data_IF_167169345083
#
_entry.id   IF_167169345083
#
_cell.length_a   1.000
_cell.length_b   1.000
_cell.length_c   1.000
_cell.angle_alpha   90.00
_cell.angle_beta   90.00
_cell.angle_gamma   90.00
#
_symmetry.space_group_name_H-M   'P 1'
#
loop_
_entity.id
_entity.type
_entity.pdbx_description
1 polymer ?
#
# COMPACT_ATOMS: atom_id res chain seq x y z
N UNK A 1 -3.37 6.88 -8.02
CA UNK A 1 -4.28 7.76 -7.75
C UNK A 1 -5.48 7.11 -6.49
N UNK A 2 -6.41 7.67 -6.28
CA UNK A 2 -6.66 7.13 -5.05
C UNK A 2 -7.85 5.88 -5.65
N UNK A 3 -7.15 4.87 -4.60
CA UNK A 3 -8.08 3.58 -4.61
C UNK A 3 -7.70 2.62 -5.75
N UNK A 4 -6.50 3.08 -6.62
CA UNK A 4 -6.10 1.80 -8.07
C UNK A 4 -5.83 0.95 -7.52
N UNK A 5 -5.75 -0.14 -8.29
CA UNK A 5 -5.18 -1.63 -8.05
C UNK A 5 -4.14 -1.50 -9.19
N UNK A 6 -3.38 -2.53 -8.91
CA UNK A 6 -1.98 -2.68 -9.89
C UNK A 6 -2.53 -2.48 -11.61
N UNK A 7 -3.76 -3.43 -11.77
CA UNK A 7 -4.09 -3.51 -12.82
C UNK A 7 -4.44 -1.78 -13.14
N UNK A 8 -4.87 -1.06 -12.64
CA UNK A 8 -4.86 0.47 -13.12
C UNK A 8 -3.86 1.25 -13.05
N UNK A 9 -2.29 0.84 -12.22
CA UNK A 9 -1.35 1.60 -12.44
C UNK A 9 -0.63 0.85 -13.78
N UNK A 10 -0.72 -0.33 -14.35
CA UNK A 10 -0.50 -0.95 -15.93
C UNK A 10 -0.84 0.59 -16.89
N UNK A 11 -2.25 0.50 -16.72
CA UNK A 11 -3.29 1.34 -17.37
C UNK A 11 -2.32 2.55 -17.25
N UNK A 12 -1.57 3.13 -16.67
CA UNK A 12 -1.20 4.75 -16.25
C UNK A 12 0.11 4.93 -16.93
N UNK A 13 1.01 3.25 -17.31
CA UNK A 13 2.36 3.45 -17.65
C UNK A 13 2.47 4.57 -18.88
N UNK A 14 1.95 4.52 -19.89
CA UNK A 14 2.05 5.29 -21.15
C UNK A 14 2.75 7.05 -20.80
N UNK A 15 1.46 7.33 -19.43
CA UNK A 15 2.11 8.44 -19.34
C UNK A 15 2.81 9.11 -18.67
N UNK A 16 3.42 7.80 -17.85
CA UNK A 16 4.62 8.26 -16.84
C UNK A 16 5.76 7.48 -17.81
N UNK A 17 5.60 6.94 -18.51
CA UNK A 17 6.88 6.65 -19.57
C UNK A 17 7.33 7.50 -20.40
N UNK A 18 6.45 8.38 -21.00
CA UNK A 18 5.93 9.74 -21.75
C UNK A 18 6.76 11.21 -20.60
N UNK A 19 7.04 10.76 -19.95
CA UNK A 19 8.16 11.83 -18.83
C UNK A 19 9.68 11.41 -18.67
N UNK A 20 9.90 10.02 -19.04
CA UNK A 20 10.78 10.01 -19.30
C UNK A 20 12.32 10.30 -17.41
N UNK A 21 11.43 9.88 -16.40
CA UNK A 21 11.55 9.98 -15.42
C UNK A 21 13.40 9.24 -15.23
N UNK A 22 14.10 9.82 -14.36
CA UNK A 22 15.41 8.91 -14.06
C UNK A 22 15.11 8.01 -13.29
N UNK A 23 14.11 8.10 -12.10
CA UNK A 23 14.08 7.68 -10.94
C UNK A 23 12.62 6.81 -10.87
N UNK A 24 12.21 5.92 -10.83
CA UNK A 24 10.69 5.56 -10.86
C UNK A 24 10.24 5.03 -9.03
N UNK A 25 9.23 4.64 -8.48
CA UNK A 25 8.82 4.47 -7.17
C UNK A 25 7.83 4.00 -6.91
N UNK A 26 7.95 2.44 -6.80
CA UNK A 26 6.07 1.79 -7.38
C UNK A 26 5.99 1.58 -6.19
N UNK A 27 4.85 2.03 -5.25
CA UNK A 27 4.19 2.05 -4.29
C UNK A 27 2.77 1.58 -4.37
N UNK A 28 2.04 -0.13 -5.01
CA UNK A 28 0.99 -0.27 -5.39
C UNK A 28 0.30 -1.99 -4.74
N UNK A 29 -0.18 -1.97 -4.58
CA UNK A 29 -0.79 -3.38 -3.82
C UNK A 29 -2.14 -3.27 -2.63
N UNK A 30 -1.98 -2.14 -2.01
CA UNK A 30 -2.85 -2.26 -0.98
C UNK A 30 -4.18 -2.40 -1.04
N UNK A 31 -4.63 -2.05 -2.04
CA UNK A 31 -5.86 -2.24 -2.96
C UNK A 31 -6.29 -3.39 -3.29
N UNK A 32 -5.17 -4.28 -3.82
CA UNK A 32 -5.48 -5.48 -4.31
C UNK A 32 -5.50 -6.56 -3.26
N UNK A 33 -4.61 -6.10 -1.98
CA UNK A 33 -4.85 -7.10 -0.65
C UNK A 33 -6.40 -6.68 -0.07
N UNK A 34 -6.78 -5.06 0.03
CA UNK A 34 -8.32 -5.34 -0.05
C UNK A 34 -9.39 -5.86 -0.42
N UNK A 35 -9.18 -5.96 -1.89
CA UNK A 35 -9.83 -6.83 -2.31
C UNK A 35 -9.35 -8.58 -2.69
N UNK A 36 -8.92 -8.65 -1.78
CA UNK A 36 -8.41 -10.40 -1.68
C UNK A 36 -9.23 -10.79 -0.55
N UNK A 37 -8.79 -9.48 0.45
CA UNK A 37 -9.80 -9.70 1.78
C UNK A 37 -11.02 -9.32 2.00
N UNK A 38 -11.72 -8.38 1.24
CA UNK A 38 -12.94 -8.19 1.70
C UNK A 38 -14.00 -8.51 0.32
N UNK A 39 -15.12 -9.21 0.47
CA UNK A 39 -16.15 -9.36 -0.50
C UNK A 39 -16.59 -8.00 -0.84
N UNK A 40 -16.59 -7.51 -0.50
CA UNK A 40 -17.60 -6.10 -0.31
C UNK A 40 -16.95 -4.82 -1.22
N UNK A 41 -15.12 -5.10 -0.57
CA UNK A 41 -14.16 -3.97 -1.14
C UNK A 41 -14.23 -4.69 -2.79
N UNK A 42 -14.12 -5.80 -2.90
CA UNK A 42 -14.25 -6.41 -4.49
C UNK A 42 -14.95 -5.65 -5.10
N UNK A 43 -16.29 -6.24 -5.03
CA UNK A 43 -17.17 -6.01 -5.70
C UNK A 43 -17.67 -4.45 -6.09
N UNK A 44 -17.35 -3.48 -5.08
CA UNK A 44 -17.20 -2.27 -5.48
C UNK A 44 -16.00 -1.96 -6.53
N UNK A 45 -15.00 -2.19 -6.58
CA UNK A 45 -13.37 -1.96 -6.95
C UNK A 45 -13.79 -2.37 -8.71
N UNK A 46 -14.53 -3.70 -8.64
CA UNK A 46 -14.48 -4.08 -10.01
C UNK A 46 -15.78 -3.45 -11.00
N UNK A 47 -16.96 -2.82 -10.19
CA UNK A 47 -17.68 -2.25 -10.77
C UNK A 47 -17.25 -0.68 -11.09
N UNK A 48 -16.40 -0.09 -10.37
CA UNK A 48 -16.33 1.19 -10.07
C UNK A 48 -14.50 1.73 -11.13
N UNK A 49 -13.57 0.71 -10.76
CA UNK A 49 -12.62 0.56 -11.62
C UNK A 49 -12.24 -0.21 -12.86
N UNK A 50 -13.75 -0.55 -13.34
CA UNK A 50 -13.92 -1.50 -14.77
C UNK A 50 -13.16 -2.56 -15.19
N UNK A 51 -12.28 -3.34 -13.68
CA UNK A 51 -11.82 -4.70 -13.83
C UNK A 51 -12.57 -5.92 -14.89
N UNK A 52 -12.08 -6.10 -15.84
CA UNK A 52 -12.56 -7.32 -16.60
C UNK A 52 -12.62 -8.45 -15.53
N UNK A 53 -11.24 -8.76 -14.53
CA UNK A 53 -11.24 -10.10 -14.18
C UNK A 53 -10.80 -9.89 -12.88
N UNK A 54 -11.36 -10.55 -11.68
CA UNK A 54 -11.01 -10.31 -10.52
C UNK A 54 -9.44 -10.74 -9.80
N UNK A 55 -9.39 -9.57 -8.97
CA UNK A 55 -8.11 -9.23 -8.22
C UNK A 55 -7.51 -10.50 -7.56
N UNK A 56 -6.26 -11.13 -7.94
CA UNK A 56 -5.56 -11.95 -7.37
C UNK A 56 -4.41 -11.88 -7.08
N UNK A 57 -3.19 -12.46 -6.18
CA UNK A 57 -2.07 -12.44 -5.99
C UNK A 57 -1.50 -13.14 -7.62
N UNK A 58 -1.84 -13.88 -8.34
CA UNK A 58 -1.48 -13.96 -9.43
C UNK A 58 -1.61 -13.07 -10.63
N UNK A 59 -2.39 -12.23 -10.35
CA UNK A 59 -2.57 -10.67 -11.53
C UNK A 59 -2.07 -9.95 -10.88
N UNK A 60 -1.65 -9.83 -9.42
CA UNK A 60 -0.80 -8.77 -8.93
C UNK A 60 0.66 -8.98 -9.20
N UNK A 61 1.10 -10.27 -9.31
CA UNK A 61 2.45 -10.63 -9.53
C UNK A 61 2.93 -10.47 -11.60
N UNK A 62 1.33 -10.35 -12.29
CA UNK A 62 1.63 -10.51 -13.48
C UNK A 62 1.77 -9.11 -14.00
N UNK A 63 0.97 -8.06 -13.37
CA UNK A 63 0.96 -6.79 -13.07
C UNK A 63 2.30 -5.86 -12.61
N UNK A 64 2.89 -6.35 -11.79
CA UNK A 64 4.21 -6.20 -11.08
C UNK A 64 4.94 -6.12 -12.18
N UNK A 65 5.11 -7.62 -12.61
CA UNK A 65 6.24 -8.15 -13.72
C UNK A 65 6.23 -7.33 -14.93
N UNK A 66 4.63 -6.28 -15.61
CA UNK A 66 4.71 -5.65 -16.85
C UNK A 66 5.34 -3.94 -16.56
N UNK A 67 4.89 -3.75 -14.96
CA UNK A 67 4.88 -2.65 -14.55
C UNK A 67 6.57 -1.86 -14.63
N UNK A 68 7.46 -2.82 -13.98
CA UNK A 68 8.63 -3.03 -13.65
C UNK A 68 9.37 -2.91 -15.26
N UNK A 69 8.89 -3.72 -15.97
CA UNK A 69 9.43 -3.69 -17.76
C UNK A 69 9.05 -2.62 -18.45
N UNK A 70 8.10 -2.62 -18.41
CA UNK A 70 8.10 -1.24 -19.20
C UNK A 70 8.75 0.17 -18.56
N UNK A 71 8.61 0.28 -17.27
CA UNK A 71 9.22 1.66 -16.73
C UNK A 71 10.87 1.66 -16.94
N UNK A 72 11.29 0.37 -16.64
CA UNK A 72 12.59 0.12 -17.33
C UNK A 72 13.26 0.26 -19.00
N UNK A 73 12.04 -0.41 -19.88
CA UNK A 73 12.48 -0.46 -21.11
C UNK A 73 12.27 1.24 -21.51
N UNK A 74 10.75 1.49 -21.57
CA UNK A 74 10.14 2.21 -22.14
C UNK A 74 10.53 3.82 -21.65
N UNK A 75 11.07 3.83 -20.67
CA UNK A 75 11.69 5.64 -19.57
C UNK A 75 13.30 5.07 -19.76
N UNK A 76 14.12 4.17 -19.04
CA UNK A 76 14.95 3.82 -19.14
C UNK A 76 14.95 4.64 -17.49
N UNK A 77 14.19 3.85 -16.93
CA UNK A 77 13.81 4.52 -15.38
C UNK A 77 14.57 3.48 -14.30
N UNK A 78 15.39 4.02 -13.57
CA UNK A 78 15.78 3.37 -12.32
C UNK A 78 14.72 2.67 -11.49
N UNK A 79 13.99 1.73 -11.57
CA UNK A 79 12.95 1.25 -10.27
C UNK A 79 12.85 1.24 -9.00
N UNK A 80 12.17 1.52 -8.50
CA UNK A 80 12.40 1.16 -6.61
C UNK A 80 11.30 0.63 -6.19
N UNK A 81 11.19 -1.06 -5.96
CA UNK A 81 9.68 -1.56 -5.51
C UNK A 81 9.65 -1.49 -3.84
N UNK A 82 8.62 -0.45 -3.55
CA UNK A 82 8.32 -0.54 -2.39
C UNK A 82 7.34 -1.71 -1.32
N UNK A 83 7.70 -2.50 -0.66
CA UNK A 83 7.00 -2.86 0.01
C UNK A 83 5.83 -2.27 0.57
N UNK A 84 4.21 -2.77 1.22
CA UNK A 84 3.78 -2.04 1.47
C UNK A 84 3.69 -1.81 3.10
N UNK A 85 3.24 -0.87 3.23
CA UNK A 85 2.54 -1.17 4.65
C UNK A 85 1.67 -2.46 5.40
N UNK A 86 1.85 -2.94 6.68
CA UNK A 86 0.78 -3.67 7.64
C UNK A 86 -0.32 -2.95 7.36
N UNK A 87 -1.44 -3.55 7.20
CA UNK A 87 -2.90 -3.25 7.56
C UNK A 87 -3.36 -3.41 8.76
N UNK A 88 -3.60 -2.34 9.83
CA UNK A 88 -3.83 -2.16 10.76
C UNK A 88 -2.23 -2.31 11.53
N UNK A 89 -2.20 -2.36 12.53
CA UNK A 89 -0.88 -2.62 13.79
C UNK A 89 -0.91 -3.50 14.74
N UNK A 90 -1.65 -4.60 14.26
CA UNK A 90 -1.47 -5.53 15.38
C UNK A 90 -0.76 -6.91 14.86
N UNK A 91 0.80 -7.02 14.24
CA UNK A 91 1.63 -8.39 13.18
C UNK A 91 1.15 -9.83 14.30
N UNK A 92 0.77 -9.73 16.27
CA UNK A 92 0.44 -11.15 16.28
C UNK A 92 -1.02 -11.38 16.54
N UNK A 93 -1.64 -11.17 15.88
CA UNK A 93 -2.97 -10.98 16.25
C UNK A 93 -3.66 -11.86 16.36
N UNK A 94 -4.89 -12.65 17.15
CA UNK A 94 -5.40 -13.70 16.97
C UNK A 94 -6.75 -12.86 16.35
N UNK A 95 -7.31 -12.11 16.38
CA UNK A 95 -8.80 -11.78 14.69
C UNK A 95 -8.56 -12.43 14.24
N UNK A 96 -9.29 -13.25 13.92
CA UNK A 96 -9.32 -13.47 12.63
C UNK A 96 -9.07 -12.35 11.21
N UNK A 97 -9.73 -11.61 11.25
CA UNK A 97 -9.37 -10.27 10.09
C UNK A 97 -8.08 -9.73 9.87
N UNK A 98 -7.72 -9.59 11.02
CA UNK A 98 -6.14 -9.23 11.27
C UNK A 98 -5.09 -9.82 10.87
N UNK A 99 -5.22 -11.46 11.42
CA UNK A 99 -4.17 -12.63 11.00
C UNK A 99 -4.77 -12.45 9.41
N UNK A 100 -5.67 -12.81 8.89
CA UNK A 100 -5.59 -12.69 7.55
C UNK A 100 -5.14 -11.61 6.60
N UNK A 101 -4.97 -10.31 7.14
CA UNK A 101 -4.62 -9.33 6.78
C UNK A 101 -3.26 -9.45 6.63
N UNK A 102 -3.02 -9.70 7.82
CA UNK A 102 -0.79 -10.30 8.30
C UNK A 102 -0.74 -10.96 6.90
N UNK A 103 -1.26 -12.19 7.13
CA UNK A 103 -0.63 -13.30 6.02
C UNK A 103 -0.76 -12.77 4.57
N UNK A 104 -1.81 -11.85 4.34
CA UNK A 104 -2.03 -11.29 2.90
C UNK A 104 -1.18 -10.42 2.39
N UNK A 105 -0.71 -9.22 3.53
CA UNK A 105 0.28 -8.45 3.24
C UNK A 105 2.01 -9.14 3.13
N UNK A 106 2.35 -10.32 4.13
CA UNK A 106 3.02 -11.12 4.05
C UNK A 106 3.50 -12.03 2.44
N UNK A 107 2.33 -11.87 1.93
CA UNK A 107 2.16 -12.83 0.15
C UNK A 107 2.44 -11.79 -0.25
N UNK A 108 1.68 -10.57 -0.57
CA UNK A 108 1.95 -9.45 -1.29
C UNK A 108 3.49 -8.91 -1.61
N UNK A 109 3.85 -8.75 -0.30
CA UNK A 109 5.15 -8.19 -0.06
C UNK A 109 6.37 -9.13 -0.34
N UNK A 110 6.17 -10.36 -0.43
CA UNK A 110 7.28 -11.42 -0.84
C UNK A 110 6.97 -11.26 -2.41
N UNK A 111 5.71 -11.22 -3.15
CA UNK A 111 5.78 -11.09 -4.33
C UNK A 111 6.48 -9.87 -4.97
N UNK A 112 6.34 -8.96 -4.15
CA UNK A 112 7.24 -7.70 -4.35
C UNK A 112 8.86 -7.58 -4.56
N UNK A 113 9.01 -8.23 -3.36
CA UNK A 113 10.21 -8.33 -3.38
C UNK A 113 11.14 -9.91 -4.56
N UNK A 114 10.14 -10.75 -4.97
CA UNK A 114 10.86 -11.38 -5.82
C UNK A 114 10.57 -10.76 -7.14
N UNK A 115 9.75 -9.99 -7.37
CA UNK A 115 9.55 -8.67 -8.71
C UNK A 115 11.09 -8.16 -8.71
N UNK A 116 11.31 -7.46 -7.35
CA UNK A 116 12.77 -6.96 -7.33
C UNK A 116 13.57 -7.77 -7.99
N UNK A 117 14.02 -8.72 -7.27
CA UNK A 117 15.49 -9.50 -7.70
C UNK A 117 15.19 -10.14 -8.75
N UNK A 118 14.06 -10.59 -9.90
CA UNK A 118 14.22 -10.76 -11.23
C UNK A 118 14.41 -9.58 -12.18
N UNK A 119 13.54 -8.91 -11.43
CA UNK A 119 13.37 -7.74 -12.67
C UNK A 119 14.67 -6.51 -12.56
N UNK A 120 15.90 -6.72 -11.89
CA UNK A 120 16.71 -5.94 -11.74
C UNK A 120 16.33 -4.73 -11.01
N UNK A 121 14.94 -4.45 -9.90
CA UNK A 121 14.80 -3.26 -9.43
C UNK A 121 15.02 -2.79 -8.06
N UNK A 122 15.37 -1.96 -7.38
CA UNK A 122 15.83 -1.86 -6.36
C UNK A 122 14.43 -2.47 -5.02
N UNK A 123 14.80 -3.06 -4.03
CA UNK A 123 13.44 -2.95 -3.21
C UNK A 123 13.66 -1.83 -2.01
N UNK A 124 12.69 -1.60 -1.80
CA UNK A 124 12.11 -0.55 -0.51
C UNK A 124 11.55 -0.88 0.60
N UNK A 125 12.48 -1.39 1.45
CA UNK A 125 12.17 -1.97 2.60
C UNK A 125 10.92 -1.48 3.44
N UNK A 126 9.88 -1.00 3.05
CA UNK A 126 8.91 -0.30 4.03
C UNK A 126 8.63 -0.83 4.93
N UNK A 127 7.77 -2.20 4.82
CA UNK A 127 6.97 -3.01 5.31
C UNK A 127 8.26 -3.16 7.00
N UNK A 128 9.53 -3.69 6.52
CA UNK A 128 10.34 -4.06 7.56
C UNK A 128 10.56 -2.70 8.11
N UNK A 129 11.16 -1.77 8.22
CA UNK A 129 11.13 -0.75 8.38
C UNK A 129 9.90 -0.15 9.58
N UNK A 130 8.30 -0.47 9.05
CA UNK A 130 7.29 0.20 9.75
C UNK A 130 7.26 -1.78 11.01
N UNK A 131 7.55 -2.29 10.72
CA UNK A 131 7.85 -3.69 11.74
C UNK A 131 8.48 -3.44 12.93
N UNK A 132 9.69 -2.90 12.25
CA UNK A 132 10.56 -2.33 13.30
C UNK A 132 10.22 -1.20 14.75
N UNK A 133 9.45 0.04 14.02
CA UNK A 133 8.99 0.89 14.66
C UNK A 133 7.76 0.58 15.33
N UNK A 134 7.02 -0.51 14.58
CA UNK A 134 5.89 -0.91 15.81
C UNK A 134 6.38 -1.77 16.86
N UNK A 135 7.76 -3.19 16.71
CA UNK A 135 7.93 -3.14 17.87
C UNK A 135 8.24 -3.07 19.18
N UNK A 136 8.61 -1.11 19.00
CA UNK A 136 9.44 -0.73 19.87
C UNK A 136 7.68 0.12 20.58
N UNK A 137 6.48 0.03 19.94
CA UNK A 137 5.37 0.68 20.72
C UNK A 137 4.85 0.19 21.64
N UNK A 138 4.44 0.43 22.82
CA UNK A 138 3.60 -0.28 23.86
C UNK A 138 2.34 -0.63 23.61
N UNK A 139 1.27 0.09 22.92
CA UNK A 139 0.04 -0.22 22.32
C UNK A 139 -0.14 -0.39 21.02
N UNK A 140 -1.24 -1.76 20.36
CA UNK A 140 -1.10 -2.09 19.04
C UNK A 140 -2.24 -2.02 18.70
N UNK A 141 -3.44 -1.84 17.77
CA UNK A 141 -4.44 -1.97 17.18
C UNK A 141 -4.75 -2.61 16.13
N UNK A 142 -5.71 -3.90 16.83
CA UNK A 142 -5.89 -4.91 15.40
C UNK A 142 -7.16 -3.87 14.08
N UNK A 143 -6.75 -4.21 13.03
CA UNK A 143 -7.98 -3.74 12.12
C UNK A 143 -8.80 -4.95 11.70
N UNK A 144 -10.08 -5.03 12.27
CA UNK A 144 -10.97 -6.28 12.57
C UNK A 144 -11.76 -6.03 11.66
N UNK A 145 -12.05 -4.90 10.92
CA UNK A 145 -13.06 -4.58 10.35
C UNK A 145 -13.51 -3.70 9.17
N UNK A 146 -13.60 -3.97 7.74
CA UNK A 146 -13.83 -3.17 6.70
C UNK A 146 -14.73 -2.35 6.34
N UNK A 147 -15.10 -1.33 7.02
CA UNK A 147 -16.54 -0.32 6.67
C UNK A 147 -16.40 0.75 5.63
N UNK A 148 -16.91 0.56 4.56
CA UNK A 148 -17.04 2.21 3.61
C UNK A 148 -17.33 3.13 4.50
N UNK A 149 -18.46 3.14 5.58
CA UNK A 149 -19.02 4.64 6.02
C UNK A 149 -18.00 4.94 7.02
N UNK A 150 -17.29 4.16 7.64
CA UNK A 150 -16.27 4.66 8.57
C UNK A 150 -14.83 4.93 7.37
N UNK A 151 -14.64 4.57 6.70
CA UNK A 151 -13.79 5.23 5.84
C UNK A 151 -13.99 6.29 4.97
N UNK A 152 -15.16 6.45 4.52
CA UNK A 152 -15.72 7.94 3.89
C UNK A 152 -16.43 8.97 5.16
N UNK A 153 -16.41 8.52 6.24
CA UNK A 153 -16.55 9.41 7.66
C UNK A 153 -15.09 10.06 7.32
N UNK A 154 -14.29 9.04 7.92
CA UNK A 154 -13.02 9.67 7.82
C UNK A 154 -11.87 10.25 6.88
N UNK A 155 -12.38 10.37 5.53
CA UNK A 155 -11.92 10.62 4.84
C UNK A 155 -12.72 12.06 4.45
N UNK A 156 -14.06 12.37 4.88
CA UNK A 156 -15.00 13.54 5.18
C UNK A 156 -13.87 14.15 6.12
N UNK A 157 -13.67 13.76 7.28
CA UNK A 157 -13.04 14.21 8.77
C UNK A 157 -11.89 14.91 7.95
N UNK A 158 -11.15 13.81 7.15
CA UNK A 158 -9.80 14.25 6.37
C UNK A 158 -10.13 15.57 5.57
N UNK A 159 -10.52 15.74 4.54
CA UNK A 159 -11.22 16.95 3.61
C UNK A 159 -11.76 17.96 4.38
N UNK A 160 -12.44 17.70 5.61
CA UNK A 160 -13.48 19.14 5.54
C UNK A 160 -12.63 19.56 6.82
N UNK A 161 -11.61 19.19 7.23
CA UNK A 161 -11.32 19.61 8.73
C UNK A 161 -10.03 20.50 8.75
N UNK A 162 -9.29 21.57 8.10
CA UNK A 162 -8.29 22.14 8.05
C UNK A 162 -7.96 22.24 10.02
N UNK A 163 -9.16 22.04 10.62
CA UNK A 163 -8.82 22.99 12.20
C UNK A 163 -8.41 21.21 13.03
N UNK A 164 -8.72 20.02 12.41
CA UNK A 164 -7.86 18.65 13.04
C UNK A 164 -6.76 17.95 12.35
N UNK A 165 -5.67 17.71 13.03
CA UNK A 165 -4.66 16.76 11.73
C UNK A 165 -4.65 15.61 11.95
N UNK A 166 -4.56 15.06 11.29
CA UNK A 166 -4.84 13.27 10.78
C UNK A 166 -4.01 12.51 12.22
N UNK A 167 -2.97 13.34 12.71
CA UNK A 167 -2.96 12.66 14.02
C UNK A 167 -3.74 12.87 15.38
N UNK A 168 -4.36 13.77 15.23
CA UNK A 168 -5.49 14.03 16.29
C UNK A 168 -6.96 12.80 15.76
N UNK A 169 -7.47 12.79 14.94
CA UNK A 169 -7.84 11.29 14.32
C UNK A 169 -7.20 9.86 14.70
N UNK A 170 -6.02 9.93 14.26
CA UNK A 170 -5.49 8.69 15.03
C UNK A 170 -5.67 8.65 16.31
N UNK A 171 -5.14 9.69 17.04
CA UNK A 171 -4.94 9.60 18.36
C UNK A 171 -6.50 8.87 18.83
N UNK A 172 -7.43 9.79 18.26
CA UNK A 172 -8.56 9.59 18.95
C UNK A 172 -9.85 7.99 18.41
N UNK A 173 -9.04 7.16 17.47
CA UNK A 173 -9.34 6.51 17.23
C UNK A 173 -8.50 5.28 17.54
N UNK A 174 -7.23 5.53 18.26
CA UNK A 174 -6.32 4.53 19.04
C UNK A 174 -5.47 4.23 18.02
N UNK A 175 -5.10 4.50 17.36
CA UNK A 175 -4.05 4.34 16.06
C UNK A 175 -2.88 5.18 16.01
N UNK A 176 -1.73 4.52 16.31
CA UNK A 176 -0.31 4.74 15.95
C UNK A 176 0.00 5.19 14.91
N UNK A 177 0.52 4.65 13.39
CA UNK A 177 1.13 5.24 12.47
C UNK A 177 -0.04 5.00 11.30
N UNK A 178 -1.55 4.95 11.90
CA UNK A 178 -2.72 5.24 10.79
C UNK A 178 -3.90 6.17 11.20
N UNK A 179 -4.48 6.15 10.16
CA UNK A 179 -5.52 7.19 10.46
C UNK A 179 -6.93 6.23 10.91
N UNK A 180 -7.04 5.36 9.87
CA UNK A 180 -7.95 4.07 9.99
C UNK A 180 -7.53 2.94 9.80
N UNK A 181 -6.77 2.26 10.32
CA UNK A 181 -5.66 0.95 9.96
C UNK A 181 -5.38 1.35 8.28
N UNK A 182 -5.95 1.91 7.83
CA UNK A 182 -5.29 1.65 6.02
C UNK A 182 -4.63 2.62 5.55
N UNK A 183 -4.68 3.92 5.92
CA UNK A 183 -3.87 5.33 5.61
C UNK A 183 -3.37 5.82 6.64
N UNK A 184 -1.54 5.99 6.11
CA UNK A 184 -0.83 6.60 7.00
C UNK A 184 -1.13 7.93 7.73
N UNK A 185 -0.68 7.68 8.62
CA UNK A 185 -0.73 9.36 10.05
C UNK A 185 0.93 9.98 9.62
N UNK A 186 1.27 11.00 10.04
CA UNK A 186 2.62 11.48 10.12
C UNK A 186 3.60 10.93 10.58
N UNK A 187 3.30 9.90 11.51
CA UNK A 187 4.25 8.91 12.14
C UNK A 187 4.48 7.95 11.14
N UNK A 188 3.24 7.29 10.69
CA UNK A 188 3.71 6.35 8.99
C UNK A 188 4.20 7.04 8.11
N UNK A 189 3.63 7.85 7.80
CA UNK A 189 4.96 8.56 6.25
C UNK A 189 6.10 8.95 6.73
N UNK A 190 5.96 9.21 7.84
CA UNK A 190 7.84 9.57 8.09
C UNK A 190 8.56 8.35 8.05
N UNK A 191 7.92 7.25 8.02
CA UNK A 191 8.40 5.86 8.15
C UNK A 191 9.13 5.36 6.44
N UNK A 192 7.94 5.94 5.92
CA UNK A 192 8.25 5.56 4.26
C UNK A 192 8.80 6.53 3.71
N UNK A 193 8.93 7.60 4.08
CA UNK A 193 9.92 8.91 3.84
C UNK A 193 11.67 8.52 3.79
N UNK A 194 11.82 7.78 5.37
CA UNK A 194 12.91 7.57 5.50
C UNK A 194 13.02 6.31 4.81
N UNK A 195 12.67 5.15 4.71
CA UNK A 195 12.69 3.78 3.38
C UNK A 195 13.00 4.33 1.97
N UNK A 196 11.78 5.64 1.55
CA UNK A 196 12.61 6.10 0.25
C UNK A 196 13.54 6.95 0.07
N UNK A 197 13.75 7.67 0.72
CA UNK A 197 14.88 8.80 0.89
C UNK A 197 16.17 7.35 0.58
N UNK A 198 16.23 6.25 1.00
CA UNK A 198 17.32 5.46 0.90
C UNK A 198 17.83 5.17 -0.48
N UNK A 199 17.06 4.96 -0.96
CA UNK A 199 16.55 4.53 -2.49
C UNK A 199 17.10 6.03 -3.72
N UNK A 200 16.61 7.03 -3.14
CA UNK A 200 17.04 8.26 -3.64
C UNK A 200 18.28 8.97 -3.58
N UNK A 201 19.14 8.48 -2.65
CA UNK A 201 20.21 8.74 -2.39
C UNK A 201 21.57 7.84 -2.74
N UNK A 202 20.85 6.68 -3.46
CA UNK A 202 21.60 5.71 -3.90
C UNK A 202 21.88 5.91 -5.70
#
# INVERSE_FOLDING_TARGET
MGGDLSFNAVRHLDRVTALRPERVIVLIGTNDVMASAFPNFRRFVRVWKRLSEEPSTARFKENLTVIVRRLQREADARVGLSSLAPLGEEPRSAHPVQARLNGLIATYNGIIREAASTGSADYIPFYEAFQERLARTAATKPFTRFSFAALYRDYLLREMIMRRSFDEISRSNGWQFHIDGIHLNTEGGRILTEAVQRFLDS
#
